data_IF_870657131342
#
_entry.id   IF_870657131342
#
_cell.length_a   1.000
_cell.length_b   1.000
_cell.length_c   1.000
_cell.angle_alpha   90.00
_cell.angle_beta   90.00
_cell.angle_gamma   90.00
#
_symmetry.space_group_name_H-M   'P 1'
#
loop_
_entity.id
_entity.type
_entity.pdbx_description
1 polymer ?
#
# COMPACT_ATOMS: atom_id res chain seq x y z
N UNK A 1 14.23 -24.06 15.34
CA UNK A 1 14.23 -23.28 14.32
C UNK A 1 13.56 -22.13 15.30
N UNK A 2 13.88 -20.91 15.71
CA UNK A 2 13.71 -19.54 16.61
C UNK A 2 12.75 -18.97 16.21
N UNK A 3 11.21 -18.75 16.15
CA UNK A 3 10.54 -17.96 15.17
C UNK A 3 10.94 -16.46 16.41
N UNK A 4 11.80 -15.26 15.89
CA UNK A 4 11.65 -14.48 16.26
C UNK A 4 10.43 -13.52 16.16
N UNK A 5 9.48 -13.61 16.29
CA UNK A 5 8.04 -12.92 16.45
C UNK A 5 8.63 -11.22 17.19
N UNK A 6 9.11 -10.24 16.18
CA UNK A 6 9.00 -9.21 16.18
C UNK A 6 7.70 -8.34 16.43
N UNK A 7 7.50 -7.26 17.40
CA UNK A 7 6.53 -6.30 17.26
C UNK A 7 6.07 -5.86 16.33
N UNK A 8 6.68 -5.62 15.31
CA UNK A 8 7.48 -5.07 14.04
C UNK A 8 5.88 -5.90 13.09
N UNK A 9 5.96 -7.56 13.42
CA UNK A 9 5.17 -7.93 12.20
C UNK A 9 3.58 -8.20 13.05
N UNK A 10 3.84 -7.75 14.28
CA UNK A 10 2.38 -7.79 14.67
C UNK A 10 1.46 -6.19 14.12
N UNK A 11 2.69 -5.11 14.25
CA UNK A 11 1.84 -4.60 13.71
C UNK A 11 1.77 -4.26 12.36
N UNK A 12 2.36 -4.73 10.98
CA UNK A 12 2.23 -4.98 10.11
C UNK A 12 1.46 -6.05 9.42
N UNK A 13 0.77 -6.94 10.96
CA UNK A 13 -0.14 -7.87 10.12
C UNK A 13 -1.40 -7.24 10.67
N UNK A 14 -1.25 -6.45 11.71
CA UNK A 14 -2.81 -5.42 12.03
C UNK A 14 -3.00 -4.69 11.03
N UNK A 15 -1.97 -3.99 9.89
CA UNK A 15 -2.44 -2.93 9.41
C UNK A 15 -2.77 -3.58 7.72
N UNK A 16 -1.68 -4.49 7.47
CA UNK A 16 -2.65 -5.21 6.50
C UNK A 16 -4.12 -6.41 6.59
N UNK A 17 -4.07 -6.23 7.76
CA UNK A 17 -5.75 -6.75 8.22
C UNK A 17 -6.84 -5.40 7.94
N UNK A 18 -6.23 -4.40 8.69
CA UNK A 18 -7.12 -3.07 8.46
C UNK A 18 -7.32 -2.76 7.36
N UNK A 19 -5.96 -2.38 6.43
CA UNK A 19 -5.95 -2.24 5.30
C UNK A 19 -6.87 -3.36 4.14
N UNK A 20 -6.94 -4.42 4.51
CA UNK A 20 -8.24 -5.39 3.83
C UNK A 20 -9.49 -4.92 4.07
N UNK A 21 -9.98 -4.92 5.16
CA UNK A 21 -11.19 -5.25 5.93
C UNK A 21 -11.82 -3.20 5.34
N UNK A 22 -11.08 -2.47 5.39
CA UNK A 22 -11.48 -1.36 4.29
C UNK A 22 -11.33 -0.91 3.05
N UNK A 23 -10.71 -2.04 2.25
CA UNK A 23 -10.79 -1.72 0.88
C UNK A 23 -11.75 -2.31 0.19
N UNK A 24 -12.01 -1.45 -0.89
CA UNK A 24 -12.64 -2.15 -1.79
C UNK A 24 -13.12 -3.48 -2.64
N UNK A 25 -13.75 -4.14 -2.73
CA UNK A 25 -13.78 -5.52 -2.88
C UNK A 25 -14.17 -5.25 -4.51
N UNK A 26 -14.29 -3.91 -5.37
CA UNK A 26 -15.33 -3.95 -6.71
C UNK A 26 -16.66 -4.40 -6.49
N UNK A 27 -17.40 -3.82 -7.98
CA UNK A 27 -18.57 -4.19 -8.48
C UNK A 27 -18.59 -5.54 -8.72
N UNK A 28 -20.02 -6.33 -9.05
CA UNK A 28 -20.62 -6.90 -10.10
C UNK A 28 -19.82 -7.12 -11.07
N UNK A 29 -19.61 -5.76 -11.95
CA UNK A 29 -18.98 -5.86 -12.95
C UNK A 29 -17.67 -5.89 -13.48
N UNK A 30 -16.28 -5.64 -12.27
CA UNK A 30 -14.75 -5.58 -12.28
C UNK A 30 -14.64 -7.22 -12.73
N UNK A 31 -13.35 -6.85 -13.69
CA UNK A 31 -12.78 -8.24 -14.11
C UNK A 31 -12.23 -8.93 -12.95
N UNK A 32 -11.84 -8.16 -11.89
CA UNK A 32 -10.59 -9.00 -10.36
C UNK A 32 -11.50 -8.44 -9.38
N UNK A 33 -12.61 -8.70 -9.03
CA UNK A 33 -12.91 -8.18 -7.61
C UNK A 33 -12.10 -8.21 -6.57
N UNK A 34 -12.00 -7.91 -5.34
CA UNK A 34 -11.00 -8.30 -4.83
C UNK A 34 -9.71 -7.68 -4.81
N UNK A 35 -8.86 -7.17 -6.06
CA UNK A 35 -7.94 -7.30 -6.21
C UNK A 35 -7.12 -6.46 -5.89
N UNK A 36 -7.52 -5.17 -5.65
CA UNK A 36 -7.03 -3.92 -4.54
C UNK A 36 -6.79 -4.29 -2.97
N UNK A 37 -8.13 -5.05 -2.88
CA UNK A 37 -8.21 -5.93 -0.93
C UNK A 37 -6.86 -6.47 -0.92
N UNK A 38 -6.66 -7.22 -1.75
CA UNK A 38 -6.01 -8.30 -1.71
C UNK A 38 -4.37 -8.25 -1.83
N UNK A 39 -4.03 -6.77 -2.85
CA UNK A 39 -2.61 -6.54 -3.19
C UNK A 39 -1.99 -5.57 -2.41
N UNK A 40 -2.05 -4.99 -1.10
CA UNK A 40 -1.31 -4.79 -0.08
C UNK A 40 -0.18 -5.36 0.05
N UNK A 41 1.13 -4.87 -0.05
CA UNK A 41 2.75 -5.19 0.13
C UNK A 41 3.19 -4.50 0.83
N UNK A 42 4.11 -5.38 1.50
CA UNK A 42 4.78 -4.85 2.47
C UNK A 42 6.72 -5.02 1.83
N UNK A 43 6.79 -3.48 1.90
CA UNK A 43 8.47 -2.64 1.31
C UNK A 43 9.29 -2.58 3.04
N UNK A 44 10.44 -3.28 2.89
CA UNK A 44 11.72 -3.34 3.51
C UNK A 44 12.02 -1.98 3.02
N UNK A 45 12.64 -1.09 3.38
CA UNK A 45 13.56 0.31 2.55
C UNK A 45 13.71 0.06 1.45
N UNK A 46 12.10 0.09 0.83
CA UNK A 46 12.20 0.43 -0.60
C UNK A 46 12.09 -0.91 -1.22
N UNK A 47 12.59 -2.49 -0.33
CA UNK A 47 12.43 -3.41 -1.34
C UNK A 47 11.44 -4.28 -1.04
N UNK A 48 10.27 -4.93 -1.72
CA UNK A 48 9.04 -6.01 -1.50
C UNK A 48 9.98 -7.09 -0.36
N UNK A 49 9.28 -7.41 0.63
CA UNK A 49 9.74 -8.32 1.39
C UNK A 49 8.41 -9.58 1.56
N UNK A 50 8.12 -10.78 1.45
CA UNK A 50 7.02 -11.48 2.16
C UNK A 50 7.08 -11.46 4.34
N UNK A 51 7.79 -10.79 4.79
CA UNK A 51 7.85 -10.78 5.52
C UNK A 51 8.90 -9.73 6.20
N UNK A 52 9.40 -9.29 7.42
CA UNK A 52 10.11 -8.60 8.75
C UNK A 52 10.74 -9.09 8.98
N UNK A 53 11.11 -9.99 8.79
CA UNK A 53 12.71 -11.16 9.29
C UNK A 53 13.85 -10.16 9.48
N UNK A 54 13.91 -9.50 8.30
CA UNK A 54 15.57 -9.16 8.31
C UNK A 54 14.79 -7.48 8.87
N UNK A 55 14.26 -6.58 9.21
CA UNK A 55 14.25 -5.72 10.19
C UNK A 55 15.14 -5.73 11.28
N UNK A 56 15.59 -3.91 11.20
CA UNK A 56 16.35 -3.67 12.37
C UNK A 56 15.81 -1.92 12.55
N UNK A 57 16.49 -2.04 14.13
CA UNK A 57 15.96 -0.29 14.38
C UNK A 57 16.94 0.38 13.43
N UNK A 58 16.27 1.70 12.76
CA UNK A 58 16.53 2.49 11.98
C UNK A 58 16.16 2.24 10.53
N UNK A 59 15.59 1.14 10.12
CA UNK A 59 14.68 0.94 9.00
C UNK A 59 13.37 0.88 8.62
N UNK A 60 12.80 0.89 7.25
CA UNK A 60 11.71 2.02 7.24
C UNK A 60 10.67 1.08 6.10
N UNK A 61 9.19 0.79 7.12
CA UNK A 61 8.52 -0.36 6.67
C UNK A 61 7.99 0.40 6.21
N UNK A 62 7.25 0.31 4.70
CA UNK A 62 5.78 0.75 4.02
C UNK A 62 5.30 -0.09 3.41
N UNK A 63 4.03 -0.27 4.15
CA UNK A 63 3.04 -1.07 3.54
C UNK A 63 2.09 -0.22 2.13
N UNK A 64 2.03 -1.21 0.86
CA UNK A 64 1.43 0.03 -0.02
C UNK A 64 1.09 -0.72 -0.94
N UNK A 65 0.31 -0.51 -2.03
CA UNK A 65 -0.58 -1.36 -3.30
C UNK A 65 -0.01 -0.57 -4.73
N UNK A 66 0.80 -2.07 -5.33
CA UNK A 66 1.59 -1.30 -6.65
C UNK A 66 0.57 -1.45 -7.90
N UNK A 67 -0.94 -1.70 -7.55
CA UNK A 67 -1.78 -1.21 -8.25
C UNK A 67 -2.10 0.11 -9.09
N UNK A 68 -2.34 0.31 -10.32
CA UNK A 68 -2.40 1.81 -10.91
C UNK A 68 -2.77 3.19 -10.51
N UNK A 69 -4.58 2.15 -9.95
CA UNK A 69 -5.01 2.97 -9.38
C UNK A 69 -5.33 3.21 -8.00
N UNK A 70 -4.40 2.58 -7.18
CA UNK A 70 -4.39 2.77 -5.87
C UNK A 70 -4.86 4.35 -5.28
N UNK A 71 -4.50 5.50 -6.05
CA UNK A 71 -4.10 7.11 -5.73
C UNK A 71 -5.59 7.45 -6.51
N UNK A 72 -5.91 6.70 -7.13
CA UNK A 72 -7.46 6.92 -7.29
C UNK A 72 -8.91 6.66 -6.42
N UNK A 73 -8.58 5.68 -5.98
CA UNK A 73 -9.39 5.08 -4.73
C UNK A 73 -9.06 6.05 -3.38
N UNK A 74 -7.72 6.16 -3.24
CA UNK A 74 -7.72 7.00 -1.60
C UNK A 74 -7.99 8.35 -2.02
N UNK A 75 -8.08 9.18 -3.46
CA UNK A 75 -8.17 10.70 -3.32
C UNK A 75 -10.00 10.28 -3.61
N UNK A 76 -10.42 10.03 -3.82
CA UNK A 76 -12.01 9.95 -3.42
C UNK A 76 -12.31 10.10 -5.25
N UNK A 77 -11.44 10.13 -6.14
CA UNK A 77 -11.63 10.28 -7.42
C UNK A 77 -12.37 9.27 -8.58
N UNK A 78 -13.26 8.00 -7.77
CA UNK A 78 -13.41 7.06 -8.68
C UNK A 78 -15.23 6.98 -7.93
N UNK A 79 -16.25 6.79 -8.27
CA UNK A 79 -17.96 6.72 -7.65
C UNK A 79 -17.71 5.54 -7.12
N UNK A 80 -17.19 5.22 -5.98
CA UNK A 80 -17.22 3.69 -5.13
C UNK A 80 -17.58 4.02 -4.09
N UNK A 81 -18.87 3.28 -3.78
CA UNK A 81 -19.83 3.02 -2.40
C UNK A 81 -18.71 3.35 -0.93
N UNK A 82 -17.17 2.98 -1.42
CA UNK A 82 -16.48 3.22 -0.11
C UNK A 82 -16.04 4.74 -0.12
N UNK A 83 -15.32 4.45 1.44
CA UNK A 83 -15.31 6.17 1.85
C UNK A 83 -13.57 6.42 1.27
N UNK A 84 -13.71 7.60 0.49
CA UNK A 84 -12.41 7.83 0.39
C UNK A 84 -10.83 7.83 1.70
N UNK A 85 -9.48 7.42 1.38
CA UNK A 85 -9.02 7.68 2.38
C UNK A 85 -8.86 6.44 2.82
N UNK A 86 -8.27 5.47 2.10
CA UNK A 86 -8.04 4.21 2.68
C UNK A 86 -6.73 3.78 3.67
N UNK A 87 -5.99 4.21 2.96
CA UNK A 87 -4.32 4.54 3.05
C UNK A 87 -4.58 5.17 4.76
N UNK A 88 -5.09 6.69 4.61
CA UNK A 88 -4.60 7.47 5.66
C UNK A 88 -5.81 7.06 6.82
N UNK A 89 -7.01 6.56 6.67
CA UNK A 89 -7.55 6.14 7.69
C UNK A 89 -6.79 5.20 8.74
N UNK A 90 -6.51 3.76 7.98
CA UNK A 90 -5.68 2.79 8.26
C UNK A 90 -4.68 3.17 9.07
N UNK A 91 -3.72 4.53 8.89
CA UNK A 91 -2.73 4.91 9.10
C UNK A 91 -3.30 5.50 10.52
N UNK A 92 -4.46 5.85 10.76
CA UNK A 92 -4.79 6.75 12.16
C UNK A 92 -5.27 5.18 12.73
N UNK A 93 -5.71 4.37 12.96
CA UNK A 93 -6.11 2.93 13.34
C UNK A 93 -4.95 2.46 14.02
N UNK A 94 -4.24 2.54 12.91
CA UNK A 94 -2.92 1.66 13.74
C UNK A 94 -1.86 2.44 14.61
N UNK A 95 -1.68 3.48 13.99
CA UNK A 95 -1.25 4.49 15.20
C UNK A 95 -2.02 4.37 16.26
N UNK A 96 -3.19 4.81 16.40
CA UNK A 96 -3.77 4.37 18.05
C UNK A 96 -3.70 3.50 18.06
N UNK A 97 -2.85 2.35 17.79
CA UNK A 97 -3.01 0.75 18.58
C UNK A 97 -1.17 0.96 19.18
N UNK A 98 -0.31 1.31 18.20
CA UNK A 98 0.70 1.06 17.86
C UNK A 98 1.43 1.91 18.02
N UNK A 99 0.82 3.64 18.24
CA UNK A 99 2.23 4.90 18.34
C UNK A 99 2.71 4.91 19.51
N UNK A 100 3.02 4.10 20.33
CA UNK A 100 3.74 4.36 21.62
C UNK A 100 4.64 3.14 21.55
N UNK A 101 5.01 2.08 20.51
CA UNK A 101 5.81 1.59 19.98
C UNK A 101 6.53 1.78 18.57
N UNK A 102 5.79 2.21 17.89
CA UNK A 102 6.35 2.86 16.03
C UNK A 102 5.97 4.14 16.34
N UNK A 103 6.80 5.13 15.14
CA UNK A 103 5.87 5.92 14.44
C UNK A 103 5.71 5.21 13.10
N UNK A 104 3.80 5.51 13.01
CA UNK A 104 2.77 5.04 12.29
C UNK A 104 2.69 6.42 11.22
N UNK A 105 2.56 6.28 9.87
CA UNK A 105 2.01 7.86 9.03
C UNK A 105 2.31 7.54 7.80
N UNK A 106 0.85 8.38 7.40
CA UNK A 106 0.49 8.06 6.00
C UNK A 106 1.51 8.88 5.38
N UNK A 107 1.64 8.30 3.96
CA UNK A 107 2.80 8.80 2.94
C UNK A 107 2.44 8.56 1.54
N UNK A 108 3.12 9.42 0.68
CA UNK A 108 3.39 8.88 -0.71
C UNK A 108 4.23 9.02 -1.09
N UNK A 109 4.35 7.16 -1.31
CA UNK A 109 6.27 7.02 -1.51
C UNK A 109 6.71 6.82 -3.05
N UNK A 110 7.37 7.30 -3.48
CA UNK A 110 7.84 6.90 -4.89
C UNK A 110 7.91 5.43 -4.88
N UNK A 111 7.27 4.82 -5.82
CA UNK A 111 7.08 3.36 -6.02
C UNK A 111 8.62 3.25 -7.43
N UNK A 112 9.70 3.13 -6.83
CA UNK A 112 10.52 2.89 -8.01
C UNK A 112 10.35 0.83 -8.77
N UNK A 113 9.61 1.00 -9.60
CA UNK A 113 9.17 -0.10 -10.28
C UNK A 113 10.64 -1.11 -10.72
N UNK A 114 11.60 -0.56 -10.42
CA UNK A 114 12.55 -1.00 -11.42
C UNK A 114 12.92 -2.65 -10.17
N UNK A 115 12.46 -2.57 -9.38
CA UNK A 115 12.09 -3.94 -8.41
C UNK A 115 11.23 -4.57 -9.06
N UNK A 116 10.12 -4.04 -9.46
CA UNK A 116 9.03 -4.72 -9.62
C UNK A 116 8.52 -5.27 -11.24
N UNK A 117 9.52 -5.26 -11.78
CA UNK A 117 10.06 -5.46 -13.16
C UNK A 117 8.87 -6.71 -13.72
N UNK A 118 8.75 -7.65 -12.77
CA UNK A 118 8.05 -8.95 -12.90
C UNK A 118 6.57 -8.60 -12.94
N UNK A 119 5.71 -7.63 -12.48
CA UNK A 119 4.08 -6.94 -12.17
C UNK A 119 3.76 -6.63 -13.44
N UNK A 120 4.36 -5.94 -13.73
CA UNK A 120 4.02 -4.83 -15.20
C UNK A 120 3.45 -5.34 -16.06
N UNK A 121 4.41 -7.07 -16.33
CA UNK A 121 3.89 -7.69 -17.34
C UNK A 121 2.52 -9.03 -16.87
N UNK A 122 2.21 -8.86 -15.51
CA UNK A 122 0.89 -9.51 -15.40
C UNK A 122 -0.56 -9.16 -15.41
N UNK A 123 -0.59 -7.33 -15.46
CA UNK A 123 -1.70 -6.61 -15.95
C UNK A 123 -1.76 -6.23 -17.08
N UNK A 124 -2.11 -6.63 -18.24
CA UNK A 124 -2.63 -6.20 -19.26
C UNK A 124 -3.17 -4.92 -19.36
N UNK A 125 -3.71 -4.00 -18.67
CA UNK A 125 -4.71 -2.77 -18.03
C UNK A 125 -4.53 -1.41 -18.56
N UNK A 126 -3.60 -0.74 -19.02
CA UNK A 126 -2.61 0.52 -19.15
C UNK A 126 -3.57 1.08 -20.64
N UNK A 127 -4.52 0.60 -20.71
CA UNK A 127 -5.31 1.54 -22.45
C UNK A 127 -6.42 1.94 -21.73
N UNK A 128 -7.00 2.99 -21.20
CA UNK A 128 -7.47 3.90 -21.36
C UNK A 128 -7.56 4.91 -20.40
N UNK A 129 -7.51 6.68 -21.30
CA UNK A 129 -8.29 7.91 -20.71
C UNK A 129 -7.86 9.24 -20.43
N UNK A 130 -7.87 9.75 -21.06
CA UNK A 130 -7.58 11.32 -20.23
C UNK A 130 -6.47 12.56 -20.82
N UNK A 131 -6.08 13.44 -21.61
CA UNK A 131 -5.09 13.52 -22.02
C UNK A 131 -4.83 14.55 -20.48
N UNK A 132 -3.42 14.13 -19.60
CA UNK A 132 -2.97 14.84 -18.63
C UNK A 132 -1.37 14.54 -19.48
N UNK A 133 -0.82 15.21 -19.68
CA UNK A 133 0.61 15.34 -20.03
C UNK A 133 1.73 14.15 -19.51
N UNK A 134 2.20 13.33 -20.90
CA UNK A 134 2.90 12.03 -19.95
C UNK A 134 3.72 12.28 -18.79
N UNK A 135 4.20 13.36 -18.68
CA UNK A 135 5.60 13.45 -17.68
C UNK A 135 4.65 13.46 -16.23
N UNK A 136 3.86 14.17 -16.23
CA UNK A 136 2.82 14.58 -14.77
C UNK A 136 2.07 13.16 -15.06
N UNK A 137 1.59 12.85 -15.72
CA UNK A 137 0.82 11.71 -15.65
C UNK A 137 1.73 10.05 -15.14
N UNK A 138 2.98 9.89 -15.73
CA UNK A 138 4.05 9.34 -15.39
C UNK A 138 4.48 10.01 -13.54
N UNK A 139 4.83 10.87 -12.94
CA UNK A 139 5.11 11.30 -12.29
C UNK A 139 3.78 10.97 -11.41
N UNK A 140 2.54 11.22 -11.46
CA UNK A 140 1.14 11.05 -10.68
C UNK A 140 1.18 9.64 -10.25
N UNK A 141 1.34 8.64 -11.31
CA UNK A 141 1.41 7.21 -11.20
C UNK A 141 2.68 7.03 -10.57
N UNK A 142 3.96 7.49 -10.27
CA UNK A 142 5.22 7.03 -9.07
C UNK A 142 4.49 7.01 -7.69
N UNK A 143 3.61 8.10 -7.51
CA UNK A 143 3.80 7.93 -5.96
C UNK A 143 2.20 7.67 -4.86
N UNK A 144 2.65 6.44 -4.37
CA UNK A 144 1.78 5.38 -4.55
C UNK A 144 0.98 6.03 -2.86
N UNK A 145 -0.04 5.82 -2.15
CA UNK A 145 -0.37 5.36 -1.09
C UNK A 145 0.41 4.44 -0.38
N UNK A 146 1.03 4.59 0.89
CA UNK A 146 1.28 3.71 1.77
C UNK A 146 1.59 4.59 3.39
N UNK A 147 1.34 3.43 4.17
CA UNK A 147 1.48 3.38 5.42
C UNK A 147 3.00 3.16 5.81
N UNK A 148 3.80 4.10 6.42
CA UNK A 148 5.12 3.99 6.64
C UNK A 148 5.06 3.78 8.04
N UNK A 149 5.96 3.03 8.62
CA UNK A 149 6.27 2.58 9.89
C UNK A 149 7.89 2.29 10.10
N UNK A 150 8.09 3.08 11.21
CA UNK A 150 9.89 3.49 11.36
C UNK A 150 9.54 2.90 13.35
N UNK A 151 10.53 1.76 13.63
CA UNK A 151 10.80 1.86 15.14
C UNK A 151 11.58 2.93 16.03
N UNK A 152 11.00 3.38 17.07
CA UNK A 152 11.55 3.99 17.91
C UNK A 152 13.15 3.66 18.95
#
# INVERSE_FOLDING_TARGET
>A
MRYRYSYVEDIIAFALKTLRERSPIGGAGDRHPGLYRDNHLVFLNGRMVSNARDWRPGDIIHISNPVPYSRKIEVGGMNLSVPSGVYEASAQIVDGRFGNQASIKFVYMPINFGGIRRWSDTTGMMRQGRKMSVAVRSEWLRRQPAIEIRGR
#
